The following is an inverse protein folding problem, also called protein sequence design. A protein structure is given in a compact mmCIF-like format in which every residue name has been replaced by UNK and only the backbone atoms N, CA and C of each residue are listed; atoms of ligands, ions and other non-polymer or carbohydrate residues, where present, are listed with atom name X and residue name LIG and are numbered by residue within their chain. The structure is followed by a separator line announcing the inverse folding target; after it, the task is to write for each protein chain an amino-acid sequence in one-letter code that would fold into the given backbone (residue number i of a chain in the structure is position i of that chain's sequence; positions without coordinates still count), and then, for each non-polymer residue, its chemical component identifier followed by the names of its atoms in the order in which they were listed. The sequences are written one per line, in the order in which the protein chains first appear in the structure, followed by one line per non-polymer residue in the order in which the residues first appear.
data_IF_290924905630
#
_entry.id   IF_290924905630
#
_cell.length_a   1.000
_cell.length_b   1.000
_cell.length_c   1.000
_cell.angle_alpha   90.00
_cell.angle_beta   90.00
_cell.angle_gamma   90.00
#
_symmetry.space_group_name_H-M   'P 1'
#
loop_
_entity.id
_entity.type
_entity.pdbx_description
1 polymer ?
#
# COMPACT_ATOMS: atom_id res chain seq x y z
N UNK A 1 -9.45 -5.04 -15.63
CA UNK A 1 -9.01 -4.29 -15.16
C UNK A 1 -8.91 -4.17 -13.93
N UNK A 2 -7.95 -4.17 -12.60
CA UNK A 2 -7.97 -4.03 -11.23
C UNK A 2 -7.42 -2.28 -11.22
N UNK A 3 -8.05 -1.91 -10.21
CA UNK A 3 -7.63 -0.55 -9.42
C UNK A 3 -7.28 -0.72 -8.24
N UNK A 4 -6.74 -0.07 -7.57
CA UNK A 4 -5.72 0.22 -6.25
C UNK A 4 -5.55 1.78 -6.13
N UNK A 5 -5.74 2.27 -4.62
CA UNK A 5 -5.08 3.88 -4.41
C UNK A 5 -4.77 3.44 -2.86
N UNK A 6 -3.85 3.88 -2.61
CA UNK A 6 -2.60 3.92 -1.16
C UNK A 6 -2.16 5.35 -1.16
N UNK A 7 -2.18 5.52 0.00
CA UNK A 7 -1.10 6.62 0.53
C UNK A 7 -1.17 6.37 1.95
N UNK A 8 0.09 6.35 2.92
CA UNK A 8 0.28 6.44 4.26
C UNK A 8 1.02 7.95 4.85
N UNK A 9 0.04 8.74 5.07
CA UNK A 9 0.37 10.39 5.09
C UNK A 9 1.36 10.45 6.05
N UNK A 10 1.55 9.29 7.02
CA UNK A 10 2.16 9.57 8.44
C UNK A 10 3.87 8.90 7.76
N UNK A 11 3.93 7.85 7.09
CA UNK A 11 5.17 7.76 6.61
C UNK A 11 5.35 8.70 5.67
N UNK A 12 4.97 9.12 5.19
CA UNK A 12 5.24 10.67 4.22
C UNK A 12 5.70 11.72 4.90
N UNK A 13 5.16 11.41 6.14
CA UNK A 13 5.40 12.91 7.44
C UNK A 13 6.91 12.58 7.94
N UNK A 14 7.07 11.19 8.41
CA UNK A 14 8.23 10.90 9.10
C UNK A 14 9.75 10.53 7.82
N UNK A 15 9.12 10.16 6.87
CA UNK A 15 10.58 10.51 5.66
C UNK A 15 9.22 10.29 4.11
N UNK A 16 9.63 11.44 3.53
CA UNK A 16 8.80 11.62 2.77
C UNK A 16 9.47 10.77 1.10
N UNK A 17 10.21 10.86 1.13
CA UNK A 17 10.91 9.96 0.31
C UNK A 17 10.83 8.36 0.22
N UNK A 18 11.09 7.65 1.50
CA UNK A 18 10.37 6.48 1.96
C UNK A 18 8.76 6.06 1.44
N UNK A 19 8.22 7.16 2.29
CA UNK A 19 6.56 6.73 2.50
C UNK A 19 6.10 7.02 1.35
N UNK A 20 6.41 7.42 0.36
CA UNK A 20 6.24 7.57 -1.05
C UNK A 20 6.55 6.67 -1.97
N UNK A 21 7.38 5.90 -1.79
CA UNK A 21 8.09 4.98 -2.45
C UNK A 21 7.31 3.15 -1.76
N UNK A 22 6.68 3.64 -0.59
CA UNK A 22 6.22 2.56 0.41
C UNK A 22 4.61 2.50 -0.33
N UNK A 23 3.82 4.23 -0.71
CA UNK A 23 2.41 4.04 -1.25
C UNK A 23 2.19 3.20 -2.50
N UNK A 24 3.58 3.38 -3.80
CA UNK A 24 3.46 2.69 -4.79
C UNK A 24 3.90 1.08 -4.42
N UNK A 25 4.41 0.73 -3.70
CA UNK A 25 4.78 -0.64 -4.01
C UNK A 25 3.55 -1.44 -2.92
N UNK A 26 2.80 -0.80 -2.67
CA UNK A 26 1.30 -1.01 -1.65
C UNK A 26 0.08 -1.11 -2.72
N UNK A 27 -0.17 0.09 -3.86
CA UNK A 27 -0.53 -0.02 -5.07
C UNK A 27 -0.76 -1.12 -5.52
N UNK A 28 0.80 -1.74 -5.70
CA UNK A 28 1.56 -3.01 -6.75
C UNK A 28 0.96 -4.20 -5.69
N UNK A 29 1.46 -4.43 -4.64
CA UNK A 29 0.90 -5.33 -3.81
C UNK A 29 -0.78 -5.70 -3.52
N UNK A 30 -1.12 -4.42 -4.25
CA UNK A 30 -2.69 -4.81 -4.01
C UNK A 30 -3.33 -5.38 -5.46
N UNK A 31 -2.96 -4.87 -6.53
CA UNK A 31 -2.88 -5.06 -7.76
C UNK A 31 -2.69 -6.77 -7.87
N UNK A 32 -1.44 -7.08 -7.42
CA UNK A 32 -0.98 -8.40 -7.19
C UNK A 32 -1.72 -9.26 -6.89
N UNK A 33 -2.37 -8.75 -5.40
CA UNK A 33 -3.05 -10.10 -4.38
C UNK A 33 -4.25 -10.10 -5.24
N UNK A 34 -4.82 -8.82 -6.39
CA UNK A 34 -6.41 -9.11 -7.40
C UNK A 34 -5.70 -9.85 -8.25
N UNK A 35 -5.00 -10.40 -8.55
CA UNK A 35 -4.19 -11.36 -10.03
C UNK A 35 -3.88 -10.69 -11.26
N UNK A 36 -3.33 -8.89 -10.42
CA UNK A 36 -3.47 -7.82 -12.05
C UNK A 36 -1.79 -7.65 -12.08
N UNK A 37 -1.54 -7.29 -13.13
CA UNK A 37 -0.36 -6.54 -13.24
C UNK A 37 -0.31 -4.95 -13.60
N UNK A 38 0.38 -4.36 -12.84
CA UNK A 38 0.62 -2.86 -13.21
C UNK A 38 0.58 -2.46 -14.68
N UNK A 39 0.37 -1.47 -15.29
CA UNK A 39 0.28 -1.02 -16.93
C UNK A 39 0.64 0.78 -16.29
N UNK A 40 -0.16 1.35 -15.71
CA UNK A 40 0.01 2.73 -15.22
C UNK A 40 -0.55 2.98 -14.27
N UNK A 41 -0.18 4.45 -14.13
CA UNK A 41 -0.79 5.08 -12.39
C UNK A 41 -0.80 6.38 -12.90
N UNK A 42 -1.79 7.19 -11.58
CA UNK A 42 -2.29 8.70 -11.91
C UNK A 42 -1.72 8.91 -9.85
N UNK A 43 -1.39 10.41 -10.26
CA UNK A 43 -1.35 10.73 -8.39
C UNK A 43 -1.91 11.76 -8.08
N UNK A 44 -2.46 11.83 -7.16
CA UNK A 44 -3.20 13.35 -6.10
C UNK A 44 -1.74 13.59 -5.11
N UNK A 45 -1.44 15.03 -5.24
CA UNK A 45 -0.50 15.29 -4.84
C UNK A 45 -1.16 16.53 -4.17
N UNK A 46 -1.16 16.21 -2.44
CA UNK A 46 -1.74 17.21 -1.44
C UNK A 46 -0.16 17.47 -0.52
N UNK A 47 0.09 19.13 -0.27
CA UNK A 47 1.19 19.77 0.18
C UNK A 47 0.40 20.72 0.68
N UNK A 48 1.24 21.62 1.55
CA UNK A 48 1.45 22.67 2.37
C UNK A 48 2.29 23.71 1.42
N UNK A 49 2.36 25.23 2.00
CA UNK A 49 2.79 26.09 1.03
C UNK A 49 4.15 26.06 0.52
N UNK A 50 4.40 25.34 -0.86
CA UNK A 50 5.57 25.69 -1.20
C UNK A 50 7.09 26.05 -1.10
N UNK A 51 6.26 27.65 -1.00
CA UNK A 51 7.72 28.86 -0.14
C UNK A 51 8.28 28.77 1.07
N UNK A 52 7.35 27.39 1.75
CA UNK A 52 8.09 27.10 2.90
C UNK A 52 9.25 26.11 2.81
N UNK A 53 10.34 26.41 2.93
CA UNK A 53 11.57 25.19 2.31
C UNK A 53 11.47 23.83 3.01
N UNK A 54 10.95 23.54 3.84
CA UNK A 54 10.49 22.28 4.17
C UNK A 54 9.46 21.45 4.26
N UNK A 55 8.49 22.31 3.97
CA UNK A 55 7.03 22.01 3.14
C UNK A 55 7.42 21.39 1.36
N UNK A 56 7.98 22.09 1.07
CA UNK A 56 8.98 21.99 -0.76
C UNK A 56 9.98 20.83 -0.47
N UNK A 57 10.80 20.70 0.39
CA UNK A 57 11.51 19.74 0.44
C UNK A 57 10.67 18.20 0.45
N UNK A 58 9.40 18.01 1.04
CA UNK A 58 8.79 17.25 1.54
C UNK A 58 8.25 16.49 -0.12
N UNK A 59 7.42 17.67 -0.23
CA UNK A 59 7.08 17.81 -2.25
C UNK A 59 8.19 17.28 -3.23
N UNK A 60 9.02 17.26 -3.02
CA UNK A 60 10.62 17.12 -3.59
C UNK A 60 10.93 15.30 -3.48
N UNK A 61 10.89 15.35 -2.31
CA UNK A 61 11.21 13.76 -2.14
C UNK A 61 10.22 12.90 -2.05
N UNK A 62 8.47 13.55 -2.16
CA UNK A 62 7.33 12.37 -1.57
C UNK A 62 7.42 11.87 -3.64
N UNK A 63 7.83 13.00 -4.22
CA UNK A 63 7.55 13.59 -5.87
C UNK A 63 8.81 12.20 -6.22
N UNK A 64 10.28 12.08 -5.66
CA UNK A 64 11.71 11.30 -6.03
C UNK A 64 11.04 10.07 -5.81
N UNK A 65 10.31 9.68 -4.62
CA UNK A 65 10.15 8.00 -4.60
C UNK A 65 8.78 8.03 -4.92
N UNK A 66 7.84 8.54 -5.36
CA UNK A 66 6.96 8.13 -6.49
C UNK A 66 7.62 7.79 -7.76
N UNK A 67 8.29 8.64 -8.13
CA UNK A 67 8.91 8.42 -9.78
C UNK A 67 9.70 7.24 -9.76
N UNK A 68 10.37 6.40 -8.48
CA UNK A 68 11.18 5.18 -8.41
C UNK A 68 10.32 4.14 -8.36
N UNK A 69 9.36 4.21 -7.69
CA UNK A 69 8.10 3.18 -7.28
C UNK A 69 7.37 2.98 -8.74
N UNK A 70 7.15 4.04 -9.03
CA UNK A 70 6.37 3.35 -10.85
C UNK A 70 7.61 3.23 -11.33
N UNK A 71 8.65 3.56 -11.57
CA UNK A 71 9.82 2.80 -12.71
C UNK A 71 10.14 1.46 -12.65
N UNK A 72 10.21 1.07 -10.85
CA UNK A 72 10.31 -0.31 -10.37
C UNK A 72 8.93 -1.21 -11.10
N UNK A 73 8.22 -0.52 -10.89
CA UNK A 73 6.72 -1.69 -11.46
C UNK A 73 7.18 -1.17 -12.81
N UNK A 74 7.21 -0.67 -13.69
CA UNK A 74 7.28 0.12 -15.02
C UNK A 74 5.48 0.14 -15.26
N UNK A 75 4.89 1.01 -13.96
CA UNK A 75 3.68 1.83 -14.09
C UNK A 75 3.77 3.05 -13.80
N UNK A 76 3.97 3.79 -15.63
CA UNK A 76 4.41 5.00 -15.68
C UNK A 76 3.04 6.15 -15.54
N UNK A 77 3.58 7.26 -14.71
CA UNK A 77 2.37 7.96 -14.14
C UNK A 77 1.96 9.30 -15.91
N UNK A 78 0.66 8.55 -15.64
CA UNK A 78 -0.58 8.84 -16.79
C UNK A 78 -0.87 10.68 -17.02
N UNK A 79 -0.99 11.05 -15.55
CA UNK A 79 -1.43 12.08 -15.28
C UNK A 79 -1.54 12.41 -13.72
N UNK A 80 -2.46 13.20 -13.37
CA UNK A 80 -2.58 13.40 -12.19
C UNK A 80 -2.56 15.03 -11.39
N UNK A 81 -3.08 15.42 -10.21
CA UNK A 81 -3.15 16.34 -9.91
C UNK A 81 -2.34 16.99 -8.82
N UNK A 82 -2.20 18.25 -8.68
CA UNK A 82 -1.11 19.36 -7.01
C UNK A 82 -2.14 19.89 -6.82
N UNK A 83 -2.55 19.79 -5.48
CA UNK A 83 -2.95 20.41 -4.50
C UNK A 83 -1.85 21.70 -3.53
N UNK A 84 -1.57 22.65 -3.70
CA UNK A 84 -0.78 23.00 -2.30
C UNK A 84 -1.79 24.25 -1.73
N UNK A 85 -0.35 24.75 -0.74
CA UNK A 85 -1.34 25.48 0.01
C UNK A 85 -2.38 24.78 1.16
N UNK A 86 -2.24 23.42 1.35
CA UNK A 86 -3.16 22.90 2.20
C UNK A 86 -2.81 23.10 3.32
N UNK A 87 -3.27 23.88 4.13
CA UNK A 87 -3.16 24.51 5.55
C UNK A 87 -4.21 25.53 6.18
N UNK A 88 -4.08 25.13 7.50
CA UNK A 88 -5.19 26.34 8.02
C UNK A 88 -4.30 26.87 9.53
N UNK A 89 -4.51 27.81 10.43
CA UNK A 89 -3.58 28.44 11.55
C UNK A 89 -3.15 27.51 12.04
N UNK A 90 -3.25 26.26 12.06
CA UNK A 90 -2.36 25.69 13.34
C UNK A 90 -1.15 25.25 12.43
N UNK A 91 -1.52 24.60 11.16
CA UNK A 91 -0.30 24.13 10.27
C UNK A 91 -0.62 23.88 8.75
N UNK A 92 0.18 23.23 7.78
CA UNK A 92 0.30 22.28 7.02
C UNK A 92 -0.79 21.03 7.32
N UNK A 93 -1.46 20.20 6.34
CA UNK A 93 -1.73 19.18 6.28
C UNK A 93 -0.43 18.30 6.31
N UNK A 94 -0.46 16.89 6.40
CA UNK A 94 0.53 15.90 6.58
C UNK A 94 0.55 15.44 4.91
N UNK A 95 2.22 15.65 4.87
CA UNK A 95 2.44 15.67 3.14
C UNK A 95 1.15 14.06 2.44
N UNK A 96 0.36 14.22 1.36
CA UNK A 96 -0.48 13.14 1.24
C UNK A 96 -0.38 13.07 -0.18
N UNK A 97 0.98 12.41 -0.84
CA UNK A 97 1.04 12.04 -2.24
C UNK A 97 0.01 10.45 -3.20
N UNK A 98 -1.30 10.86 -2.95
CA UNK A 98 -2.10 9.61 -2.96
C UNK A 98 -1.99 8.94 -4.48
N UNK A 99 -1.57 8.00 -4.33
CA UNK A 99 -1.13 7.14 -5.57
C UNK A 99 -2.05 6.50 -6.00
N UNK A 100 -2.92 6.17 -7.29
CA UNK A 100 -3.69 5.54 -7.86
C UNK A 100 -3.03 4.41 -9.27
N UNK A 101 -3.44 3.39 -9.13
CA UNK A 101 -2.44 2.29 -9.81
C UNK A 101 -3.26 1.56 -10.63
N UNK A 102 -3.41 1.39 -12.30
CA UNK A 102 -4.34 0.34 -12.65
C UNK A 102 -3.31 -0.74 -13.38
N UNK A 103 -3.89 -1.79 -12.91
CA UNK A 103 -3.48 -3.14 -13.62
C UNK A 103 -4.43 -3.81 -14.40
N UNK A 104 -3.86 -4.80 -15.63
CA UNK A 104 -4.24 -5.50 -16.37
C UNK A 104 -4.32 -7.24 -15.53
N UNK A 105 -5.67 -7.96 -15.34
CA UNK A 105 -5.86 -9.30 -15.17
C UNK A 105 -6.26 -9.56 -16.61
N UNK A 106 -5.03 -10.64 -17.34
CA UNK A 106 -5.07 -11.00 -18.50
C UNK A 106 -6.23 -12.34 -18.69
N UNK A 107 -6.38 -13.24 -17.78
CA UNK A 107 -7.69 -13.76 -18.25
C UNK A 107 -8.47 -13.79 -16.73
N UNK A 108 -9.77 -13.54 -16.55
CA UNK A 108 -11.09 -13.45 -15.75
C UNK A 108 -10.76 -14.32 -14.54
N UNK A 109 -10.50 -15.99 -15.08
CA UNK A 109 -10.36 -17.33 -14.19
C UNK A 109 -8.81 -16.54 -13.10
N UNK A 110 -8.29 -15.39 -13.42
CA UNK A 110 -6.89 -15.22 -12.23
C UNK A 110 -7.45 -14.44 -11.51
N UNK A 111 -8.86 -13.76 -11.36
CA UNK A 111 -9.67 -12.58 -10.86
C UNK A 111 -9.21 -13.41 -9.08
N UNK A 112 -8.31 -12.65 -8.16
CA UNK A 112 -8.52 -13.01 -6.71
C UNK A 112 -8.73 -12.41 -6.04
N UNK A 113 -9.30 -12.89 -4.84
CA UNK A 113 -10.04 -12.10 -3.48
C UNK A 113 -9.41 -12.49 -2.08
N UNK A 114 -9.72 -11.51 -1.13
CA UNK A 114 -9.38 -11.57 0.23
C UNK A 114 -9.09 -12.34 0.72
N UNK A 115 -10.69 -12.85 0.57
CA UNK A 115 -11.14 -13.67 1.64
C UNK A 115 -10.91 -15.09 1.96
N UNK A 116 -10.58 -15.79 3.19
CA UNK A 116 -10.49 -17.29 2.94
C UNK A 116 -11.63 -18.22 2.10
N UNK A 117 -11.10 -18.92 1.71
CA UNK A 117 -12.61 -19.64 0.35
C UNK A 117 -13.08 -21.06 1.30
N UNK A 118 -12.24 -21.98 1.35
CA UNK A 118 -12.24 -23.69 2.25
C UNK A 118 -11.60 -23.84 3.52
N UNK A 119 -12.35 -24.81 4.03
CA UNK A 119 -11.93 -24.72 5.22
C UNK A 119 -11.02 -25.67 5.06
N UNK A 120 -9.86 -25.64 6.08
CA UNK A 120 -8.48 -26.88 6.16
C UNK A 120 -7.65 -26.01 4.85
N UNK A 121 -7.81 -24.82 4.08
CA UNK A 121 -6.65 -24.06 3.31
C UNK A 121 -6.03 -23.38 4.02
N UNK A 122 -4.92 -23.58 4.06
CA UNK A 122 -3.24 -23.31 4.20
C UNK A 122 -3.24 -21.89 4.27
N UNK A 123 -2.46 -21.08 5.30
CA UNK A 123 -2.22 -19.53 5.40
C UNK A 123 -0.98 -19.83 5.15
N UNK A 124 -0.45 -18.78 4.19
CA UNK A 124 1.01 -18.61 4.04
C UNK A 124 1.40 -17.13 3.85
N UNK A 125 2.51 -16.88 4.91
CA UNK A 125 2.91 -15.45 5.05
C UNK A 125 3.99 -15.30 3.75
N UNK A 126 4.06 -14.48 2.72
CA UNK A 126 4.97 -13.81 1.87
C UNK A 126 5.25 -12.86 1.86
N UNK A 127 6.72 -12.88 1.91
CA UNK A 127 7.80 -11.86 2.63
C UNK A 127 8.76 -12.56 3.24
N UNK A 128 9.31 -11.08 3.89
CA UNK A 128 10.19 -10.94 4.74
C UNK A 128 9.40 -10.93 6.12
N UNK A 129 9.60 -11.44 7.25
CA UNK A 129 9.32 -11.13 8.44
C UNK A 129 9.95 -10.16 9.25
N UNK A 130 9.22 -9.10 9.87
CA UNK A 130 9.26 -8.09 10.92
C UNK A 130 10.25 -8.56 11.45
N UNK A 131 11.81 -8.32 11.82
CA UNK A 131 12.87 -8.80 12.39
C UNK A 131 12.24 -7.88 14.38
N UNK A 132 11.92 -9.33 14.77
CA UNK A 132 11.55 -8.83 16.33
C UNK A 132 12.66 -8.45 17.28
N UNK A 133 13.92 -8.12 16.80
CA UNK A 133 14.80 -7.91 17.89
C UNK A 133 15.11 -6.27 17.12
N UNK A 134 14.40 -5.58 16.48
CA UNK A 134 14.78 -4.40 15.75
C UNK A 134 13.16 -3.89 15.43
N UNK A 135 12.39 -3.95 16.64
CA UNK A 135 11.42 -3.17 17.34
C UNK A 135 10.90 -1.76 16.62
N UNK A 136 12.03 -1.17 16.58
CA UNK A 136 12.10 0.41 16.14
C UNK A 136 11.63 0.24 14.67
N UNK A 137 11.94 -0.48 13.50
CA UNK A 137 11.83 -0.68 12.38
C UNK A 137 10.00 -0.91 11.80
N UNK A 138 9.37 -1.67 12.26
CA UNK A 138 8.10 -2.11 12.50
C UNK A 138 6.99 -1.01 13.29
N UNK A 139 7.47 -0.25 14.16
CA UNK A 139 6.09 0.84 14.52
C UNK A 139 6.29 2.08 14.55
N UNK A 140 7.58 2.75 13.68
CA UNK A 140 7.50 4.14 13.24
C UNK A 140 6.80 4.73 12.20
N UNK A 141 5.45 5.70 12.72
CA UNK A 141 4.22 5.55 11.89
C UNK A 141 2.91 4.89 12.33
N UNK A 142 3.20 3.66 13.03
CA UNK A 142 2.14 3.00 13.11
C UNK A 142 1.13 3.62 13.77
N UNK A 143 -0.27 2.91 13.11
CA UNK A 143 -1.68 3.06 13.70
C UNK A 143 -1.97 2.69 15.51
N UNK A 144 -0.81 1.73 16.09
CA UNK A 144 -0.66 1.78 17.34
C UNK A 144 0.03 2.77 17.88
N UNK A 145 1.41 3.52 17.48
CA UNK A 145 1.63 4.71 18.00
C UNK A 145 1.07 5.90 18.05
N UNK A 146 -0.13 6.01 16.95
CA UNK A 146 -0.41 6.98 17.05
C UNK A 146 -1.99 6.89 17.45
N UNK A 147 -2.40 5.93 17.88
CA UNK A 147 -4.08 5.90 18.90
C UNK A 147 -3.85 5.33 19.79
N UNK A 148 -3.08 4.52 20.30
CA UNK A 148 -2.65 3.91 21.59
C UNK A 148 -1.98 4.95 22.85
N UNK A 149 -0.75 5.47 21.75
CA UNK A 149 0.24 6.57 22.62
C UNK A 149 0.26 8.04 22.39
N UNK A 150 -0.87 8.14 21.16
CA UNK A 150 -0.65 10.11 20.51
C UNK A 150 0.61 10.12 20.31
N UNK A 151 1.15 9.61 19.32
CA UNK A 151 2.73 9.55 19.34
C UNK A 151 2.90 9.74 17.62
N UNK A 152 3.43 11.06 16.93
CA UNK A 152 3.68 10.90 15.56
C UNK A 152 5.49 11.08 15.14
N UNK A 153 5.57 9.45 15.23
CA UNK A 153 7.77 9.41 15.69
C UNK A 153 8.01 8.18 15.20
N UNK A 154 9.74 7.53 15.05
CA UNK A 154 10.06 6.63 14.21
C UNK A 154 10.35 6.93 12.92
N UNK A 155 10.92 5.49 12.93
CA UNK A 155 11.47 5.38 10.94
C UNK A 155 10.40 4.75 10.85
N UNK A 156 9.28 5.47 8.92
CA UNK A 156 8.63 4.42 8.77
C UNK A 156 9.04 2.98 8.05
N UNK A 157 8.99 1.93 8.09
CA UNK A 157 9.73 0.79 7.31
C UNK A 157 10.08 0.92 5.70
N UNK A 158 11.46 0.65 5.73
CA UNK A 158 11.72 0.75 4.48
C UNK A 158 11.80 0.06 3.36
N UNK A 159 10.88 0.43 2.74
CA UNK A 159 10.21 -0.68 1.05
C UNK A 159 11.74 -0.92 0.54
N UNK A 160 12.04 -1.99 0.24
CA UNK A 160 12.69 -2.32 -1.33
C UNK A 160 12.23 -2.73 -2.38
N UNK A 161 11.89 -2.19 -3.43
CA UNK A 161 11.16 -2.42 -4.65
C UNK A 161 11.79 -3.57 -5.08
N UNK A 162 12.86 -3.76 -5.18
CA UNK A 162 13.28 -5.36 -5.49
C UNK A 162 12.62 -6.19 -5.05
N UNK A 163 12.58 -6.55 -3.72
CA UNK A 163 11.84 -7.36 -3.07
C UNK A 163 10.31 -7.38 -3.43
N UNK A 164 9.80 -6.51 -3.36
CA UNK A 164 8.62 -5.87 -3.73
C UNK A 164 8.15 -6.52 -5.10
N UNK A 165 9.06 -6.36 -5.80
CA UNK A 165 8.54 -6.71 -6.95
C UNK A 165 8.90 -7.98 -7.56
N UNK A 166 9.27 -8.77 -7.16
CA UNK A 166 9.68 -9.74 -7.26
C UNK A 166 8.35 -10.66 -6.54
N UNK A 167 7.89 -10.26 -4.76
CA UNK A 167 6.94 -10.85 -4.62
C UNK A 167 5.67 -10.48 -5.20
N UNK A 168 5.27 -9.86 -5.83
CA UNK A 168 3.97 -9.56 -6.61
C UNK A 168 4.25 -10.43 -7.84
N UNK A 169 5.53 -10.43 -8.64
CA UNK A 169 5.11 -11.39 -9.60
C UNK A 169 5.47 -13.00 -9.39
N UNK A 170 6.07 -13.51 -7.70
CA UNK A 170 5.83 -14.75 -7.33
C UNK A 170 4.50 -14.88 -7.27
N UNK A 171 3.57 -13.71 -6.74
CA UNK A 171 2.12 -14.35 -6.41
C UNK A 171 1.17 -14.31 -7.57
N UNK A 172 1.36 -13.66 -8.86
CA UNK A 172 0.92 -13.47 -9.90
C UNK A 172 1.08 -15.08 -10.38
N UNK A 173 2.50 -15.53 -10.31
CA UNK A 173 2.78 -16.73 -10.85
C UNK A 173 1.73 -17.83 -10.37
N UNK A 174 1.48 -17.90 -8.85
CA UNK A 174 1.33 -18.82 -7.78
C UNK A 174 -0.42 -18.67 -8.62
N UNK A 175 -1.13 -17.69 -8.56
CA UNK A 175 -2.42 -17.37 -8.71
C UNK A 175 -3.23 -17.79 -10.42
N UNK A 176 -1.64 -17.54 -11.10
CA UNK A 176 -1.95 -18.01 -12.64
C UNK A 176 -2.14 -19.59 -12.62
N UNK A 177 -1.05 -20.26 -11.97
CA UNK A 177 -0.83 -21.82 -11.34
C UNK A 177 -2.38 -22.68 -10.82
N UNK A 178 -3.12 -21.77 -10.39
CA UNK A 178 -4.38 -22.05 -9.40
C UNK A 178 -3.68 -22.71 -7.75
N UNK A 179 -2.72 -22.23 -7.36
CA UNK A 179 -2.27 -22.77 -6.64
C UNK A 179 -2.87 -21.66 -5.44
N UNK A 180 -3.07 -20.41 -5.50
CA UNK A 180 -3.51 -20.02 -4.70
C UNK A 180 -4.93 -19.60 -4.67
N UNK A 181 -5.98 -19.47 -3.84
CA UNK A 181 -6.94 -19.28 -4.04
C UNK A 181 -8.08 -18.05 -3.43
N UNK A 182 -6.76 -17.22 -2.39
CA UNK A 182 -6.86 -16.01 -1.80
C UNK A 182 -5.61 -15.41 -1.36
N UNK A 183 -5.61 -13.81 -1.77
CA UNK A 183 -4.65 -12.85 -1.28
C UNK A 183 -4.55 -11.73 -0.92
N UNK A 184 -4.20 -11.22 0.04
CA UNK A 184 -4.59 -10.23 0.91
C UNK A 184 -3.13 -9.50 0.99
N UNK A 185 -2.63 -8.42 1.33
CA UNK A 185 -1.40 -7.18 1.56
C UNK A 185 -1.37 -7.66 3.04
N UNK A 186 -0.28 -7.50 3.75
CA UNK A 186 -0.39 -6.97 4.94
C UNK A 186 0.39 -5.07 4.78
N UNK A 187 -0.83 -4.18 5.49
CA UNK A 187 -0.54 -3.32 5.50
C UNK A 187 -0.71 -2.53 6.82
N UNK A 188 -1.37 -1.44 6.78
CA UNK A 188 -1.81 -0.92 8.35
C UNK A 188 -2.75 -2.21 9.32
N UNK A 189 -1.71 -2.00 10.36
CA UNK A 189 -2.76 -3.14 11.32
C UNK A 189 -1.93 -4.45 11.43
N UNK A 190 -0.88 -4.46 10.29
CA UNK A 190 -0.64 -5.37 10.26
C UNK A 190 -0.80 -6.82 10.29
N UNK A 191 -0.20 -8.12 10.40
CA UNK A 191 -0.74 -9.32 9.79
C UNK A 191 -2.18 -9.92 10.70
N UNK A 192 -2.65 -9.25 11.88
CA UNK A 192 -3.70 -9.71 12.43
C UNK A 192 -4.80 -8.71 12.12
N UNK A 193 -4.96 -7.79 11.37
CA UNK A 193 -5.81 -6.80 11.02
C UNK A 193 -6.03 -7.60 9.38
N UNK A 194 -5.19 -8.01 8.55
CA UNK A 194 -5.26 -8.62 7.35
C UNK A 194 -5.98 -9.70 7.64
N UNK A 195 -5.51 -10.99 8.49
CA UNK A 195 -6.34 -11.94 8.91
C UNK A 195 -7.74 -11.77 9.39
N UNK A 196 -8.27 -10.43 9.94
CA UNK A 196 -9.33 -10.42 10.51
C UNK A 196 -10.30 -9.81 8.71
N UNK A 197 -9.38 -9.16 8.08
CA UNK A 197 -10.15 -8.97 7.11
C UNK A 197 -10.58 -10.58 6.21
N UNK A 198 -9.50 -11.25 5.83
CA UNK A 198 -9.69 -12.52 5.08
C UNK A 198 -10.90 -13.35 5.97
N UNK A 199 -11.71 -12.86 7.00
CA UNK A 199 -12.78 -13.50 7.48
C UNK A 199 -13.87 -12.99 7.16
N UNK A 200 -13.46 -11.88 6.41
CA UNK A 200 -15.28 -10.81 5.53
C UNK A 200 -15.20 -11.22 4.68
N UNK A 201 -16.49 -11.83 3.51
CA UNK A 201 -16.40 -12.09 2.36
C UNK A 201 -17.99 -11.37 2.52
N UNK A 202 -18.27 -10.65 1.58
CA UNK A 202 -19.47 -10.23 0.74
C UNK A 202 -19.57 -11.34 -0.01
N UNK A 203 -21.31 -11.77 0.23
CA UNK A 203 -21.41 -12.55 -0.64
C UNK A 203 -23.02 -11.85 -1.70
N UNK A 204 -22.93 -12.04 -3.10
CA UNK A 204 -23.57 -11.88 -3.99
C UNK A 204 -24.67 -11.04 -3.59
N UNK A 205 -24.56 -9.46 -3.58
CA UNK A 205 -26.17 -8.51 -3.14
C UNK A 205 -26.66 -8.84 -1.99
N UNK A 206 -26.01 -9.51 -0.69
CA UNK A 206 -25.83 -9.15 0.39
C UNK A 206 -25.71 -8.79 1.13
N UNK A 207 -25.37 -7.57 1.68
CA UNK A 207 -24.64 -6.66 2.97
C UNK A 207 -24.58 -7.59 4.25
N UNK A 208 -24.19 -8.56 4.19
CA UNK A 208 -24.46 -9.36 5.35
C UNK A 208 -22.80 -10.14 5.49
N UNK A 209 -21.70 -9.06 5.63
CA UNK A 209 -20.30 -10.34 5.70
C UNK A 209 -20.57 -11.90 6.50
N UNK A 210 -20.04 -12.37 5.47
CA UNK A 210 -20.03 -14.11 6.33
C UNK A 210 -18.48 -14.02 7.15
N UNK A 211 -18.53 -14.41 8.15
CA UNK A 211 -17.15 -14.65 9.11
C UNK A 211 -16.68 -16.09 8.56
N UNK A 212 -15.71 -16.08 7.85
CA UNK A 212 -14.97 -17.63 7.58
C UNK A 212 -14.04 -17.64 8.11
N UNK A 213 -13.73 -18.15 9.26
CA UNK A 213 -12.60 -18.29 10.12
C UNK A 213 -12.56 -19.08 11.34
#
# INVERSE_FOLDING_TARGET
LALAVDCNAMHVYLDPFEGAKAAVAECARNLACSGATPIGSTDNLNFGNPHNPELFWQLKESVRGLAEGCAAFAAPVTGGNVSLYNQNPEGAIDPTPTMAMVGLIEDAAHVTTQWFKDEGDVIILLGEPVDAEDALHGLGGSAFLQVLHEQKTGTPPRCNLETERTLGTTLLGLIQSGLVKGAHDCAEGGLAVTLAECCFSELEGRNTPRFIG
#
